data_IF_441067858195
#
_entry.id   IF_441067858195
#
_cell.length_a   1.000
_cell.length_b   1.000
_cell.length_c   1.000
_cell.angle_alpha   90.00
_cell.angle_beta   90.00
_cell.angle_gamma   90.00
#
_symmetry.space_group_name_H-M   'P 1'
#
loop_
_entity.id
_entity.type
_entity.pdbx_description
1 polymer ?
#
# COMPACT_ATOMS: atom_id res chain seq x y z
N UNK A 1 5.27 9.63 24.48
CA UNK A 1 4.94 10.84 24.96
C UNK A 1 5.49 11.08 26.38
N UNK A 2 4.80 10.13 27.59
CA UNK A 2 4.31 10.48 28.67
C UNK A 2 6.30 10.44 29.19
N UNK A 3 7.00 9.58 28.72
CA UNK A 3 8.55 10.06 29.38
C UNK A 3 8.70 11.30 28.75
N UNK A 4 8.65 11.99 27.68
CA UNK A 4 9.11 13.38 27.22
C UNK A 4 8.90 14.60 28.26
N UNK A 5 6.96 13.92 28.27
CA UNK A 5 6.46 15.23 29.25
C UNK A 5 7.10 15.22 30.63
N UNK A 6 7.25 13.75 31.51
CA UNK A 6 7.66 13.85 32.78
C UNK A 6 9.06 14.12 32.89
N UNK A 7 9.88 14.51 31.89
CA UNK A 7 10.88 14.92 31.53
C UNK A 7 11.20 16.25 31.95
N UNK A 8 9.85 16.53 31.09
CA UNK A 8 9.88 18.33 30.53
C UNK A 8 10.67 18.74 29.68
N UNK A 9 11.13 17.67 28.40
CA UNK A 9 11.47 17.77 27.10
C UNK A 9 10.58 17.65 26.38
N UNK A 10 11.07 18.41 25.28
CA UNK A 10 9.77 19.08 23.91
C UNK A 10 10.51 17.60 23.18
N UNK A 11 9.42 17.11 22.35
CA UNK A 11 9.60 16.04 21.49
C UNK A 11 8.50 17.18 20.12
N UNK A 12 9.59 16.95 18.84
CA UNK A 12 9.08 18.04 17.75
C UNK A 12 9.27 16.80 16.40
N UNK A 13 8.78 16.60 15.49
CA UNK A 13 8.60 16.25 14.11
C UNK A 13 8.37 17.05 12.72
N UNK A 14 9.06 16.52 11.96
CA UNK A 14 8.65 17.55 10.69
C UNK A 14 7.59 16.96 10.14
N UNK A 15 6.21 17.49 10.10
CA UNK A 15 5.03 17.40 9.44
C UNK A 15 5.25 17.63 7.82
N UNK A 16 4.68 16.80 6.83
CA UNK A 16 4.40 16.92 5.82
C UNK A 16 5.62 16.86 4.82
N UNK A 17 6.62 16.67 5.58
CA UNK A 17 7.33 17.00 4.38
C UNK A 17 8.15 15.71 3.54
N UNK A 18 7.73 13.99 4.16
CA UNK A 18 7.86 12.98 3.47
C UNK A 18 6.96 12.34 2.75
N UNK A 19 5.84 13.31 2.68
CA UNK A 19 4.31 12.47 2.20
C UNK A 19 4.37 12.29 0.96
N UNK A 20 4.89 12.65 0.20
CA UNK A 20 5.14 12.52 -1.18
C UNK A 20 5.90 11.08 -1.61
N UNK A 21 7.42 11.64 -1.09
CA UNK A 21 8.23 10.51 -0.60
C UNK A 21 8.06 9.49 -0.76
N UNK A 22 7.43 9.15 0.59
CA UNK A 22 7.37 7.98 1.14
C UNK A 22 6.20 7.01 0.18
N UNK A 23 5.01 8.68 -0.56
CA UNK A 23 4.03 7.57 -1.58
C UNK A 23 4.77 7.00 -2.55
N UNK A 24 5.77 7.31 -3.27
CA UNK A 24 6.79 7.05 -4.18
C UNK A 24 7.66 5.78 -3.71
N UNK A 25 7.92 5.28 -2.83
CA UNK A 25 8.57 4.37 -2.37
C UNK A 25 7.30 3.37 -2.01
N UNK A 26 6.26 3.69 -1.74
CA UNK A 26 4.77 2.61 -1.75
C UNK A 26 4.75 1.88 -2.56
N UNK A 27 4.45 2.71 -3.89
CA UNK A 27 4.29 2.46 -5.58
C UNK A 27 5.69 1.46 -5.79
N UNK A 28 6.83 1.99 -5.50
CA UNK A 28 8.01 1.20 -5.87
C UNK A 28 8.10 -0.27 -5.19
N UNK A 29 8.16 -0.18 -4.11
CA UNK A 29 7.76 -1.47 -3.36
C UNK A 29 6.23 -2.64 -4.24
N UNK A 30 5.42 -1.93 -4.18
CA UNK A 30 4.13 -2.74 -4.94
C UNK A 30 4.41 -2.69 -6.35
N UNK A 31 4.72 -2.12 -7.14
CA UNK A 31 4.71 -2.64 -8.62
C UNK A 31 6.08 -3.76 -8.27
N UNK A 32 7.57 -3.81 -7.84
CA UNK A 32 8.29 -4.29 -7.75
C UNK A 32 7.82 -6.26 -7.08
N UNK A 33 7.06 -5.91 -6.26
CA UNK A 33 6.57 -6.98 -5.74
C UNK A 33 5.55 -7.54 -6.84
N UNK A 34 4.08 -7.26 -7.34
CA UNK A 34 3.31 -7.25 -8.37
C UNK A 34 4.37 -7.78 -9.34
N UNK A 35 5.21 -7.02 -10.00
CA UNK A 35 5.59 -7.71 -11.58
C UNK A 35 6.79 -7.99 -11.23
N UNK A 36 7.30 -8.88 -10.11
CA UNK A 36 8.40 -9.98 -9.55
C UNK A 36 9.64 -9.21 -10.23
N UNK A 37 10.08 -7.91 -10.19
CA UNK A 37 10.99 -7.42 -10.28
C UNK A 37 12.41 -8.05 -9.92
N UNK A 38 12.61 -7.43 -8.67
CA UNK A 38 13.48 -8.55 -7.83
C UNK A 38 13.99 -10.05 -8.16
N UNK A 39 12.80 -10.77 -8.70
CA UNK A 39 13.50 -12.18 -8.94
C UNK A 39 13.66 -12.60 -10.06
N UNK A 40 13.13 -11.39 -11.07
CA UNK A 40 13.39 -11.80 -12.23
C UNK A 40 14.91 -10.97 -12.71
N UNK A 41 15.49 -10.09 -11.79
CA UNK A 41 16.13 -9.14 -12.38
C UNK A 41 17.25 -10.21 -11.68
N UNK A 42 17.54 -11.34 -10.55
CA UNK A 42 18.38 -11.49 -9.66
C UNK A 42 18.45 -12.96 -10.84
N UNK A 43 17.31 -13.69 -11.56
CA UNK A 43 17.33 -14.64 -12.36
C UNK A 43 17.84 -14.14 -13.54
N UNK A 44 18.25 -13.10 -14.39
CA UNK A 44 18.74 -12.67 -15.37
C UNK A 44 20.10 -12.02 -15.22
N UNK A 45 20.63 -11.81 -13.61
CA UNK A 45 22.07 -11.62 -13.71
C UNK A 45 22.84 -12.87 -13.54
N UNK A 46 21.93 -14.08 -12.68
CA UNK A 46 22.37 -15.49 -12.74
C UNK A 46 22.97 -15.96 -14.37
N UNK A 47 22.24 -15.12 -15.35
CA UNK A 47 22.77 -16.05 -16.30
C UNK A 47 22.07 -16.66 -17.02
N UNK A 48 20.69 -16.99 -16.56
CA UNK A 48 19.85 -17.97 -16.33
C UNK A 48 18.67 -18.00 -17.89
N UNK A 49 19.03 -16.30 -18.44
CA UNK A 49 18.10 -15.87 -19.86
C UNK A 49 19.18 -16.22 -20.91
N UNK A 50 18.27 -17.46 -21.79
CA UNK A 50 18.86 -17.95 -23.08
C UNK A 50 17.86 -17.26 -24.18
N UNK A 51 16.62 -17.35 -23.98
CA UNK A 51 15.57 -17.05 -25.31
C UNK A 51 14.34 -16.30 -24.65
N UNK A 52 13.93 -15.74 -25.40
CA UNK A 52 12.47 -14.89 -24.69
C UNK A 52 11.60 -16.21 -24.35
N UNK A 53 10.61 -15.80 -23.72
CA UNK A 53 9.10 -16.57 -22.80
C UNK A 53 8.38 -16.13 -22.70
N UNK A 54 7.22 -16.40 -23.08
CA UNK A 54 5.74 -16.09 -23.00
C UNK A 54 5.08 -16.15 -21.35
N UNK A 55 5.98 -17.03 -20.66
CA UNK A 55 5.30 -17.77 -19.77
C UNK A 55 6.50 -17.67 -17.84
N UNK A 56 7.19 -16.91 -18.44
CA UNK A 56 8.05 -16.46 -17.11
C UNK A 56 7.66 -15.60 -16.57
N UNK A 57 8.16 -14.69 -16.05
CA UNK A 57 7.84 -14.03 -14.66
C UNK A 57 6.55 -13.38 -15.01
N UNK A 58 5.60 -13.95 -15.24
CA UNK A 58 4.13 -13.59 -15.13
C UNK A 58 3.89 -13.29 -13.56
N UNK A 59 3.18 -11.97 -13.46
CA UNK A 59 3.43 -11.18 -12.31
C UNK A 59 1.79 -10.74 -12.55
N UNK A 60 1.38 -9.62 -11.78
CA UNK A 60 0.21 -9.54 -11.07
C UNK A 60 0.11 -8.14 -11.83
N UNK A 61 -1.17 -8.14 -12.55
CA UNK A 61 -1.49 -6.57 -13.57
C UNK A 61 -1.57 -5.81 -12.19
N UNK A 62 -1.37 -4.25 -12.55
CA UNK A 62 -1.08 -2.96 -11.63
C UNK A 62 -2.22 -2.34 -12.48
N UNK A 63 -2.32 -2.37 -14.21
CA UNK A 63 -3.45 -1.76 -14.67
C UNK A 63 -5.03 -2.00 -14.58
N UNK A 64 -5.62 -1.10 -14.52
CA UNK A 64 -7.46 -1.75 -14.03
C UNK A 64 -7.80 -2.61 -12.66
N UNK A 65 -6.98 -3.00 -11.94
CA UNK A 65 -6.25 -3.66 -10.46
C UNK A 65 -7.41 -3.11 -9.75
N UNK A 66 -7.61 -3.17 -8.74
CA UNK A 66 -7.92 -2.82 -7.31
C UNK A 66 -7.02 -1.98 -6.26
N UNK A 67 -6.48 -1.00 -5.92
CA UNK A 67 -5.76 -0.67 -4.61
C UNK A 67 -6.53 -0.76 -3.26
N UNK A 68 -5.85 -1.41 -2.34
CA UNK A 68 -6.56 -1.27 -1.02
C UNK A 68 -5.72 -0.36 0.04
N UNK A 69 -6.25 0.59 -0.10
CA UNK A 69 -5.17 1.75 1.42
C UNK A 69 -5.56 1.08 2.72
N UNK A 70 -4.92 0.78 3.78
CA UNK A 70 -5.39 1.03 4.86
C UNK A 70 -4.80 1.77 5.24
N UNK A 71 -5.36 3.05 5.60
CA UNK A 71 -4.67 4.44 6.24
C UNK A 71 -5.14 5.59 4.94
N UNK A 72 -5.71 6.40 4.94
CA UNK A 72 -6.14 7.38 3.97
C UNK A 72 -5.92 8.72 4.76
N UNK A 73 -4.69 8.53 5.16
CA UNK A 73 -3.71 10.01 5.72
C UNK A 73 -3.18 10.80 4.58
N UNK A 74 -2.36 11.35 4.67
CA UNK A 74 -1.94 12.37 3.82
C UNK A 74 -0.74 11.36 2.99
N UNK A 75 -0.15 10.57 3.35
CA UNK A 75 0.60 9.42 2.49
C UNK A 75 -0.93 8.20 1.94
N UNK A 76 -1.33 8.58 2.42
CA UNK A 76 -2.62 7.13 1.50
C UNK A 76 -3.63 7.70 0.45
N UNK A 77 -3.48 9.04 0.66
CA UNK A 77 -4.01 10.30 -0.61
C UNK A 77 -3.20 10.48 -1.60
N UNK A 78 -2.07 10.42 -1.34
CA UNK A 78 -0.58 10.46 -2.40
C UNK A 78 -0.39 9.25 -3.13
N UNK A 79 -0.94 8.22 -2.36
CA UNK A 79 -0.81 7.16 -2.95
C UNK A 79 -2.05 6.45 -4.23
N UNK A 80 -3.01 7.02 -3.12
CA UNK A 80 -4.39 7.02 -3.89
C UNK A 80 -4.45 7.83 -5.55
N UNK A 81 -4.06 9.28 -5.28
CA UNK A 81 -3.92 10.42 -6.45
C UNK A 81 -2.67 9.52 -7.86
N UNK A 82 -1.81 8.75 -7.30
CA UNK A 82 -1.01 8.07 -8.84
C UNK A 82 -1.75 6.89 -9.32
N UNK A 83 -2.79 6.17 -8.70
CA UNK A 83 -3.80 4.67 -9.29
C UNK A 83 -4.24 5.50 -10.45
N UNK A 84 -5.23 7.01 -10.38
CA UNK A 84 -5.90 7.25 -11.43
C UNK A 84 -4.97 7.27 -12.56
N UNK A 85 -3.57 7.42 -12.51
CA UNK A 85 -2.46 6.99 -13.92
C UNK A 85 -2.60 5.81 -14.75
N UNK A 86 -2.76 4.44 -13.45
CA UNK A 86 -2.94 3.36 -14.01
C UNK A 86 -4.18 2.72 -14.17
N UNK A 87 -5.27 3.90 -14.13
CA UNK A 87 -6.79 2.94 -14.19
C UNK A 87 -6.90 2.63 -13.09
N UNK A 88 -7.16 2.24 -11.85
CA UNK A 88 -6.49 1.52 -10.78
C UNK A 88 -8.42 2.17 -10.21
N UNK A 89 -9.06 1.25 -9.59
CA UNK A 89 -9.87 1.34 -8.77
C UNK A 89 -9.58 1.54 -7.41
N UNK A 90 -9.72 2.49 -6.56
CA UNK A 90 -9.57 2.76 -5.26
C UNK A 90 -10.26 2.34 -4.12
N UNK A 91 -10.29 0.97 -3.26
CA UNK A 91 -10.91 1.48 -1.83
C UNK A 91 -9.79 1.53 -0.61
N UNK A 92 -10.37 2.15 0.21
CA UNK A 92 -9.76 2.21 1.74
C UNK A 92 -10.38 2.00 2.77
N UNK A 93 -10.10 1.99 3.90
CA UNK A 93 -10.18 2.01 5.53
C UNK A 93 -9.15 2.40 6.31
N UNK A 94 -10.16 3.36 7.28
CA UNK A 94 -9.75 3.97 8.09
C UNK A 94 -10.69 3.72 9.64
N UNK A 95 -9.93 4.27 10.88
CA UNK A 95 -10.89 3.67 12.02
C UNK A 95 -12.31 4.96 11.58
N UNK A 96 -11.95 6.19 10.83
CA UNK A 96 -12.86 7.55 10.78
C UNK A 96 -12.69 7.28 9.62
N UNK A 97 -14.02 7.72 8.36
CA UNK A 97 -14.34 8.09 6.83
C UNK A 97 -13.40 9.33 6.51
N UNK A 98 -12.75 9.70 5.71
CA UNK A 98 -12.16 11.15 5.13
C UNK A 98 -13.63 11.56 5.06
N UNK A 99 -13.51 12.71 4.56
CA UNK A 99 -14.27 14.17 3.94
C UNK A 99 -15.07 13.65 2.77
N UNK A 100 -16.01 13.61 2.38
CA UNK A 100 -16.59 13.28 1.19
C UNK A 100 -15.81 13.67 0.04
N UNK A 101 -15.25 15.24 0.27
CA UNK A 101 -14.70 15.91 -0.64
C UNK A 101 -13.08 15.24 -1.18
N UNK A 102 -12.43 14.57 -0.04
CA UNK A 102 -11.28 13.71 -0.78
C UNK A 102 -11.37 12.26 -1.14
N UNK A 103 -12.79 11.36 -0.91
CA UNK A 103 -13.70 11.06 -1.57
C UNK A 103 -13.31 10.97 -3.35
N UNK A 104 -14.37 12.15 -3.29
CA UNK A 104 -14.54 12.75 -4.71
C UNK A 104 -13.36 12.91 -5.52
N UNK A 105 -12.28 13.63 -5.19
CA UNK A 105 -10.97 13.57 -5.67
C UNK A 105 -10.37 12.43 -6.14
N UNK A 106 -10.38 11.30 -5.18
CA UNK A 106 -9.65 10.63 -5.56
C UNK A 106 -9.80 9.52 -6.30
N UNK A 107 -11.84 9.67 -5.96
CA UNK A 107 -12.31 8.34 -6.94
C UNK A 107 -12.47 7.50 -5.81
N UNK A 108 -12.60 7.08 -4.56
CA UNK A 108 -11.81 6.36 -3.49
C UNK A 108 -13.50 5.87 -2.89
N UNK A 109 -13.61 4.71 -2.74
CA UNK A 109 -14.64 4.19 -1.75
C UNK A 109 -14.19 3.23 -0.50
N UNK A 110 -15.01 4.34 0.50
CA UNK A 110 -14.91 3.59 1.35
C UNK A 110 -15.49 1.84 2.06
N UNK A 111 -14.81 1.11 2.70
CA UNK A 111 -14.97 -0.17 3.01
C UNK A 111 -14.91 -0.67 4.26
N UNK A 112 -15.08 -2.02 4.85
CA UNK A 112 -15.04 -2.26 5.59
C UNK A 112 -13.43 -3.42 5.76
N UNK A 113 -12.86 -3.51 6.71
CA UNK A 113 -11.10 -3.96 6.74
C UNK A 113 -11.80 -5.47 6.06
N UNK A 114 -11.97 -6.38 6.37
CA UNK A 114 -12.60 -7.45 5.40
C UNK A 114 -12.87 -7.16 4.18
N UNK A 115 -13.66 -6.44 3.29
CA UNK A 115 -14.24 -6.08 2.79
C UNK A 115 -12.54 -5.72 1.35
N UNK A 116 -12.04 -5.33 2.15
CA UNK A 116 -10.47 -4.29 1.37
C UNK A 116 -9.99 -5.33 0.86
N UNK A 117 -9.62 -6.58 2.27
CA UNK A 117 -8.61 -7.70 2.21
C UNK A 117 -9.13 -8.62 1.01
N UNK A 118 -10.39 -8.52 1.08
CA UNK A 118 -10.93 -9.74 0.13
C UNK A 118 -11.18 -9.05 -1.69
N UNK A 119 -11.22 -7.61 -1.55
CA UNK A 119 -11.28 -7.24 -2.76
C UNK A 119 -10.20 -6.72 -3.68
N UNK A 120 -9.21 -6.32 -2.75
CA UNK A 120 -7.98 -5.56 -3.21
C UNK A 120 -7.07 -6.46 -4.16
N UNK A 121 -6.28 -6.44 -5.06
CA UNK A 121 -5.03 -6.70 -5.48
C UNK A 121 -3.84 -6.71 -5.23
N UNK A 122 -3.73 -4.90 -4.72
CA UNK A 122 -2.72 -4.66 -4.28
C UNK A 122 -3.08 -3.86 -2.68
N UNK A 123 -2.45 -4.18 -1.66
CA UNK A 123 -2.65 -3.56 -0.66
C UNK A 123 -1.58 -3.40 0.39
N UNK A 124 -1.96 -1.56 0.39
CA UNK A 124 -0.82 -0.87 0.59
C UNK A 124 -1.11 -0.56 2.21
N UNK A 125 -0.31 -0.25 3.30
CA UNK A 125 -0.40 -0.15 4.62
C UNK A 125 0.24 1.06 5.15
N UNK A 126 -0.64 2.19 5.24
CA UNK A 126 -0.21 3.54 5.52
C UNK A 126 -0.56 4.00 7.06
N UNK A 127 -0.42 3.15 8.10
CA UNK A 127 -1.07 3.41 9.26
C UNK A 127 0.01 3.94 10.29
N UNK A 128 -0.21 4.92 11.54
CA UNK A 128 0.97 5.08 12.53
C UNK A 128 0.93 3.68 13.52
N UNK A 129 1.95 3.47 14.01
CA UNK A 129 1.94 2.53 14.77
C UNK A 129 1.48 2.81 16.20
N UNK A 130 -0.22 2.29 16.65
CA UNK A 130 -0.46 2.51 17.97
C UNK A 130 -0.55 1.13 18.40
N UNK A 131 -1.48 0.62 20.15
CA UNK A 131 -1.66 -0.47 20.23
C UNK A 131 -2.51 -1.13 19.51
N UNK A 132 -3.90 -0.27 18.77
CA UNK A 132 -4.39 -0.44 18.30
C UNK A 132 -4.20 -0.88 16.73
N UNK A 133 -3.63 -0.37 15.90
CA UNK A 133 -2.83 -0.76 14.39
C UNK A 133 -1.84 -1.99 15.02
N UNK A 134 -1.44 -2.15 16.49
CA UNK A 134 -0.14 -3.66 16.37
C UNK A 134 -1.16 -4.87 15.90
N UNK A 135 -0.37 -5.23 15.26
CA UNK A 135 -0.82 -6.72 14.17
C UNK A 135 -1.98 -6.32 13.56
N UNK A 136 -2.32 -5.23 12.82
CA UNK A 136 -3.48 -4.87 12.37
C UNK A 136 -3.63 -6.37 10.75
N UNK A 137 -2.61 -6.25 10.72
CA UNK A 137 -2.43 -7.61 9.72
C UNK A 137 -1.94 -8.76 10.12
N UNK A 138 -2.41 -9.68 10.48
CA UNK A 138 -2.19 -11.13 11.41
C UNK A 138 -1.90 -12.40 10.14
N UNK A 139 -2.31 -13.34 10.44
CA UNK A 139 -2.23 -14.89 9.78
C UNK A 139 -4.20 -14.90 9.43
N UNK A 140 -4.93 -14.36 10.12
CA UNK A 140 -6.21 -14.40 10.18
C UNK A 140 -6.65 -13.04 8.73
N UNK A 141 -5.83 -11.96 8.80
CA UNK A 141 -5.94 -11.18 7.63
C UNK A 141 -5.08 -11.83 6.06
N UNK A 142 -4.20 -11.97 6.36
CA UNK A 142 -3.16 -12.76 5.13
C UNK A 142 -4.30 -13.44 4.26
N UNK A 143 -4.83 -14.66 5.14
CA UNK A 143 -5.94 -15.54 4.82
C UNK A 143 -6.93 -14.88 4.13
N UNK A 144 -7.76 -13.98 4.44
CA UNK A 144 -8.46 -13.01 3.76
C UNK A 144 -8.39 -12.47 2.44
N UNK A 145 -6.86 -12.24 2.17
CA UNK A 145 -6.91 -12.06 0.81
C UNK A 145 -6.37 -12.66 -0.27
N UNK A 146 -6.52 -11.89 -1.30
CA UNK A 146 -6.76 -12.86 -2.71
C UNK A 146 -5.56 -13.51 -2.26
N UNK A 147 -5.63 -15.04 -2.88
CA UNK A 147 -3.98 -15.49 -2.81
C UNK A 147 -3.11 -15.00 -4.36
N UNK A 148 -3.26 -14.19 -4.58
CA UNK A 148 -3.10 -13.63 -5.84
C UNK A 148 -2.04 -12.02 -5.76
N UNK A 149 -2.64 -11.76 -4.38
CA UNK A 149 -2.98 -10.03 -3.46
C UNK A 149 -1.13 -9.78 -3.13
N UNK A 150 -0.60 -8.96 -3.42
CA UNK A 150 0.55 -8.00 -2.97
C UNK A 150 0.37 -7.11 -1.54
N UNK A 151 0.94 -7.23 -0.63
CA UNK A 151 0.98 -6.24 0.72
C UNK A 151 2.43 -5.39 0.88
N UNK A 152 2.18 -4.27 0.82
CA UNK A 152 3.45 -3.57 0.62
C UNK A 152 3.29 -2.51 2.11
N UNK A 153 4.07 -2.52 2.91
CA UNK A 153 3.95 -2.05 4.06
C UNK A 153 5.72 -0.90 4.87
#
# INVERSE_FOLDING_TARGET
MAAFNAANVLGTNTPDVLNESTADFGWALMMAAARRIAESEHWLRAGHWQKWVYDGFLGSDIYGSTLGVIGMGRIGQALARRARGFGMQVIYHNRSRVAPEIEAELNAEYVSKDALLARADHVVLVLPYTKENHHTIGAAELAKMKRTATLTN
#
